data_IF_303210293303
#
_entry.id   IF_303210293303
#
_cell.length_a   1.000
_cell.length_b   1.000
_cell.length_c   1.000
_cell.angle_alpha   90.00
_cell.angle_beta   90.00
_cell.angle_gamma   90.00
#
_symmetry.space_group_name_H-M   'P 1'
#
loop_
_entity.id
_entity.type
_entity.pdbx_description
1 polymer ?
#
# COMPACT_ATOMS: atom_id res chain seq x y z
N UNK A 1 4.06 -8.38 22.54
CA UNK A 1 4.67 -9.75 23.90
C UNK A 1 3.75 -8.81 24.90
N UNK A 2 3.17 -9.21 25.96
CA UNK A 2 1.96 -8.78 26.89
C UNK A 2 2.56 -7.79 27.64
N UNK A 3 2.43 -6.99 28.06
CA UNK A 3 3.06 -6.10 29.17
C UNK A 3 3.29 -6.65 30.07
N UNK A 4 2.47 -7.51 30.87
CA UNK A 4 2.75 -8.35 31.96
C UNK A 4 3.25 -9.64 31.95
N UNK A 5 4.42 -9.88 30.82
CA UNK A 5 5.61 -10.96 30.70
C UNK A 5 6.92 -11.21 31.49
N UNK A 6 7.10 -11.85 32.12
CA UNK A 6 8.30 -11.93 32.80
C UNK A 6 9.65 -11.40 31.43
N UNK A 7 10.45 -10.51 32.07
CA UNK A 7 11.75 -9.84 31.47
C UNK A 7 12.38 -11.10 30.62
N UNK A 8 12.63 -12.16 31.05
CA UNK A 8 13.22 -13.32 30.91
C UNK A 8 12.67 -14.27 29.71
N UNK A 9 11.04 -13.81 29.65
CA UNK A 9 10.40 -14.23 28.09
C UNK A 9 10.88 -13.27 26.50
N UNK A 10 12.16 -12.85 26.95
CA UNK A 10 12.70 -11.99 25.77
C UNK A 10 12.99 -12.86 24.46
N UNK A 11 12.45 -12.41 23.66
CA UNK A 11 12.71 -13.36 22.28
C UNK A 11 13.26 -12.47 20.98
N UNK A 12 14.29 -13.11 20.35
CA UNK A 12 14.69 -12.73 19.31
C UNK A 12 14.45 -13.10 18.14
N UNK A 13 13.67 -12.61 16.96
CA UNK A 13 13.54 -12.60 15.30
C UNK A 13 14.79 -13.15 14.77
N UNK A 14 14.31 -14.74 14.21
CA UNK A 14 15.49 -15.15 13.34
C UNK A 14 15.27 -15.72 11.55
N UNK A 15 13.90 -15.94 11.18
CA UNK A 15 13.52 -15.73 9.76
C UNK A 15 12.18 -15.97 10.03
N UNK A 16 12.02 -15.72 8.72
CA UNK A 16 10.12 -15.51 8.12
C UNK A 16 10.05 -16.78 7.07
N UNK A 17 8.91 -17.45 7.48
CA UNK A 17 8.47 -18.29 6.39
C UNK A 17 6.78 -17.90 5.61
N UNK A 18 6.85 -17.53 4.58
CA UNK A 18 5.42 -17.50 3.75
C UNK A 18 5.26 -18.30 2.85
N UNK A 19 4.11 -18.95 2.82
CA UNK A 19 3.10 -19.43 1.91
C UNK A 19 1.80 -18.41 1.05
N UNK A 20 2.25 -18.13 0.19
CA UNK A 20 1.43 -17.37 -0.69
C UNK A 20 0.75 -18.16 -1.41
N UNK A 21 -0.33 -17.85 -1.56
CA UNK A 21 -1.39 -18.78 -2.47
C UNK A 21 -1.88 -17.56 -3.20
N UNK A 22 -2.17 -17.99 -4.59
CA UNK A 22 -2.96 -17.32 -5.64
C UNK A 22 -4.12 -17.92 -6.00
N UNK A 23 -5.28 -17.44 -6.92
CA UNK A 23 -6.41 -17.48 -7.12
C UNK A 23 -6.22 -18.86 -8.28
N UNK A 24 -5.54 -18.50 -9.31
CA UNK A 24 -5.35 -19.90 -10.13
C UNK A 24 -4.75 -21.21 -9.63
N UNK A 25 -4.36 -21.28 -8.42
CA UNK A 25 -4.03 -22.62 -7.52
C UNK A 25 -2.65 -22.56 -7.56
N UNK A 26 -1.74 -21.43 -8.26
CA UNK A 26 -0.39 -21.40 -7.57
C UNK A 26 0.14 -21.21 -6.41
N UNK A 27 1.29 -21.46 -6.03
CA UNK A 27 1.56 -21.46 -4.43
C UNK A 27 3.10 -20.82 -5.05
N UNK A 28 3.42 -19.79 -4.27
CA UNK A 28 5.06 -19.49 -3.73
C UNK A 28 4.92 -19.87 -2.28
N UNK A 29 6.51 -20.03 -1.87
CA UNK A 29 6.77 -19.84 -0.70
C UNK A 29 8.02 -19.30 -0.79
N UNK A 30 8.18 -18.08 0.08
CA UNK A 30 9.09 -17.11 0.89
C UNK A 30 9.74 -17.55 2.06
N UNK A 31 11.03 -18.21 1.84
CA UNK A 31 11.71 -18.74 3.30
C UNK A 31 13.36 -17.24 3.21
N UNK A 32 13.38 -16.77 4.66
CA UNK A 32 14.67 -15.69 4.69
C UNK A 32 14.84 -15.51 5.67
N UNK A 33 16.18 -15.11 6.62
CA UNK A 33 16.36 -14.31 7.35
C UNK A 33 15.86 -12.85 7.73
N UNK A 34 15.41 -12.97 9.14
CA UNK A 34 15.29 -11.41 9.47
C UNK A 34 13.69 -11.04 8.96
N UNK A 35 13.38 -9.88 9.01
CA UNK A 35 11.97 -8.88 7.91
C UNK A 35 12.99 -7.82 8.00
N UNK A 36 12.84 -6.95 6.75
CA UNK A 36 13.04 -6.21 5.77
C UNK A 36 14.98 -5.72 6.26
N UNK A 37 15.74 -6.92 6.61
CA UNK A 37 17.07 -6.88 6.72
C UNK A 37 17.15 -7.30 8.16
N UNK A 38 16.52 -6.57 8.88
CA UNK A 38 16.35 -6.75 10.40
C UNK A 38 15.84 -7.98 11.35
N UNK A 39 16.46 -7.85 12.54
CA UNK A 39 16.32 -9.07 13.45
C UNK A 39 16.05 -8.40 14.89
N UNK A 40 14.47 -8.14 14.79
CA UNK A 40 14.18 -7.77 15.96
C UNK A 40 13.86 -8.33 17.19
N UNK A 41 14.21 -7.53 18.26
CA UNK A 41 14.34 -8.71 20.03
C UNK A 41 12.98 -7.75 20.07
N UNK A 42 12.40 -8.85 20.84
CA UNK A 42 10.80 -8.82 21.22
C UNK A 42 10.80 -8.63 23.05
N UNK A 43 10.82 -7.87 23.78
CA UNK A 43 10.57 -7.88 25.09
C UNK A 43 9.38 -7.25 25.47
N UNK A 44 9.37 -8.28 27.12
CA UNK A 44 7.94 -7.36 27.32
C UNK A 44 6.95 -6.35 26.70
N UNK A 45 5.72 -5.76 26.50
CA UNK A 45 5.81 -4.61 26.47
C UNK A 45 6.29 -3.99 25.07
N UNK A 46 7.00 -4.45 24.18
CA UNK A 46 7.39 -3.88 22.95
C UNK A 46 6.76 -3.96 21.71
N UNK A 47 6.17 -3.30 21.18
CA UNK A 47 5.76 -3.14 19.37
C UNK A 47 7.28 -3.24 18.63
N UNK A 48 7.00 -3.63 17.30
CA UNK A 48 7.46 -3.86 16.14
C UNK A 48 7.04 -3.64 14.87
N UNK A 49 7.36 -2.78 14.14
CA UNK A 49 6.01 -2.24 12.71
C UNK A 49 7.29 -2.13 11.64
N UNK A 50 6.90 -3.04 10.45
CA UNK A 50 7.62 -2.86 9.43
C UNK A 50 6.47 -2.90 8.32
N UNK A 51 7.21 -2.76 7.02
CA UNK A 51 6.41 -2.69 5.90
C UNK A 51 6.80 -3.28 4.84
N UNK A 52 6.03 -4.32 4.26
CA UNK A 52 6.34 -4.69 3.00
C UNK A 52 5.57 -4.98 1.80
N UNK A 53 6.02 -4.67 0.68
CA UNK A 53 4.84 -5.25 -0.61
C UNK A 53 5.76 -6.60 -1.39
N UNK A 54 4.25 -7.10 -2.27
CA UNK A 54 4.46 -8.11 -3.06
C UNK A 54 3.90 -8.00 -3.98
N UNK A 55 3.78 -8.62 -5.33
CA UNK A 55 3.05 -8.62 -6.47
C UNK A 55 2.20 -9.58 -6.89
N UNK A 56 1.23 -9.39 -7.98
CA UNK A 56 0.52 -10.69 -8.20
C UNK A 56 0.35 -10.17 -9.25
N UNK A 57 -0.17 -11.78 -10.23
CA UNK A 57 -1.14 -11.50 -11.48
C UNK A 57 -2.32 -11.68 -11.37
N UNK A 58 -2.77 -12.07 -10.24
CA UNK A 58 -4.60 -12.51 -9.92
C UNK A 58 -4.67 -10.95 -9.08
N UNK A 59 -6.41 -11.13 -9.31
CA UNK A 59 -6.59 -10.00 -8.31
C UNK A 59 -7.27 -10.17 -7.02
N UNK A 60 -7.12 -11.78 -6.59
CA UNK A 60 -7.55 -11.72 -5.43
C UNK A 60 -6.52 -13.34 -4.91
N UNK A 61 -6.00 -12.95 -3.66
CA UNK A 61 -5.22 -13.72 -2.98
C UNK A 61 -4.69 -13.92 -1.62
N UNK A 62 -4.06 -14.78 -1.27
CA UNK A 62 -3.84 -14.95 -0.13
C UNK A 62 -2.76 -15.20 0.72
N UNK A 63 -1.82 -14.39 2.26
CA UNK A 63 -0.93 -15.21 2.45
C UNK A 63 -1.09 -15.26 3.87
N UNK A 64 -0.33 -16.39 4.04
CA UNK A 64 -0.28 -17.11 5.54
C UNK A 64 1.52 -17.56 6.03
N UNK A 65 1.54 -17.51 7.08
CA UNK A 65 3.23 -18.30 7.49
C UNK A 65 3.28 -18.50 8.82
N UNK A 66 4.46 -18.23 8.95
CA UNK A 66 5.22 -18.13 10.65
C UNK A 66 6.33 -17.19 10.76
N UNK A 67 6.69 -17.01 11.77
CA UNK A 67 8.04 -16.22 12.24
C UNK A 67 8.69 -17.24 12.91
N UNK A 68 9.93 -17.35 13.12
CA UNK A 68 10.90 -18.15 13.83
C UNK A 68 12.05 -17.54 14.81
N UNK A 69 11.30 -17.39 15.88
CA UNK A 69 12.36 -17.28 17.03
C UNK A 69 12.81 -18.31 18.24
N UNK A 70 14.10 -17.19 18.72
CA UNK A 70 15.21 -17.83 19.84
C UNK A 70 14.51 -17.57 20.68
N UNK A 71 14.57 -18.00 22.05
CA UNK A 71 14.87 -17.21 23.52
C UNK A 71 16.42 -16.71 23.39
N UNK A 72 15.97 -15.04 24.25
CA UNK A 72 17.47 -14.60 24.54
C UNK A 72 18.14 -15.60 26.19
N UNK A 73 16.95 -16.16 26.56
CA UNK A 73 17.92 -17.09 27.80
C UNK A 73 18.90 -18.59 27.12
N UNK A 74 18.07 -18.75 26.48
CA UNK A 74 18.26 -20.05 25.46
C UNK A 74 18.39 -20.02 24.48
N UNK A 75 19.47 -20.07 23.33
CA UNK A 75 19.44 -19.96 21.85
C UNK A 75 18.98 -21.07 21.28
N UNK A 76 18.85 -22.17 22.00
CA UNK A 76 18.29 -23.53 21.42
C UNK A 76 17.22 -23.60 21.72
N UNK A 77 15.95 -22.98 22.62
CA UNK A 77 14.77 -22.66 22.46
C UNK A 77 14.18 -22.25 21.30
N UNK A 78 13.80 -22.42 20.34
CA UNK A 78 13.41 -22.09 18.68
C UNK A 78 11.56 -22.43 19.02
N UNK A 79 11.18 -21.44 19.12
CA UNK A 79 9.35 -21.96 18.45
C UNK A 79 9.04 -20.48 17.75
N UNK A 80 7.72 -21.05 17.18
CA UNK A 80 7.50 -20.02 15.88
C UNK A 80 5.70 -19.70 16.01
N UNK A 81 5.73 -18.05 15.96
CA UNK A 81 5.10 -17.01 15.75
C UNK A 81 3.68 -17.19 14.49
N UNK A 82 3.02 -18.09 14.17
CA UNK A 82 1.77 -18.03 13.51
C UNK A 82 1.62 -16.60 13.12
N UNK A 83 1.45 -16.47 11.30
CA UNK A 83 1.49 -15.54 10.99
C UNK A 83 -0.28 -16.15 10.27
N UNK A 84 -1.37 -14.86 11.15
CA UNK A 84 -2.72 -15.48 10.50
C UNK A 84 -3.38 -15.23 8.70
N UNK A 85 -3.82 -16.25 8.37
CA UNK A 85 -4.27 -16.09 6.39
C UNK A 85 -4.74 -14.50 6.41
N UNK A 86 -3.99 -13.56 5.49
CA UNK A 86 -4.91 -12.54 5.32
C UNK A 86 -5.13 -12.21 3.52
N UNK A 87 -5.71 -12.21 3.52
CA UNK A 87 -6.32 -11.99 1.90
C UNK A 87 -6.21 -10.61 1.33
N UNK A 88 -5.71 -10.30 0.12
CA UNK A 88 -4.87 -9.21 -0.72
C UNK A 88 -6.03 -9.29 -1.79
N UNK A 89 -7.57 -8.09 -1.96
CA UNK A 89 -8.16 -8.07 -2.84
C UNK A 89 -8.10 -7.11 -3.59
N UNK A 90 -8.22 -7.13 -4.93
CA UNK A 90 -7.69 -5.52 -5.73
C UNK A 90 -9.48 -5.31 -6.12
N UNK A 91 -9.84 -4.22 -5.25
CA UNK A 91 -11.16 -3.62 -5.36
C UNK A 91 -11.50 -3.26 -7.19
N UNK A 92 -13.21 -3.65 -7.52
CA UNK A 92 -13.25 -3.70 -8.99
C UNK A 92 -12.76 -2.23 -9.15
N UNK A 93 -12.70 -1.57 -10.67
CA UNK A 93 -12.49 -0.33 -11.12
C UNK A 93 -13.71 0.51 -11.27
N UNK A 94 -13.52 0.99 -9.98
CA UNK A 94 -15.18 2.47 -10.13
C UNK A 94 -14.81 3.57 -11.58
N UNK A 95 -15.69 3.33 -12.23
CA UNK A 95 -15.37 5.23 -13.25
C UNK A 95 -15.51 6.34 -12.21
N UNK A 96 -15.28 6.81 -12.42
CA UNK A 96 -15.28 8.51 -11.71
C UNK A 96 -16.88 8.86 -12.46
N UNK A 97 -17.81 9.65 -11.59
CA UNK A 97 -19.15 10.13 -11.73
C UNK A 97 -18.94 11.32 -12.04
N UNK A 98 -18.67 11.23 -13.65
CA UNK A 98 -18.80 12.61 -14.12
C UNK A 98 -20.18 13.24 -13.96
N UNK A 99 -19.97 14.70 -12.92
CA UNK A 99 -21.06 15.40 -13.25
C UNK A 99 -20.99 16.01 -14.12
N UNK A 100 -21.81 15.49 -15.35
CA UNK A 100 -22.35 17.03 -16.37
C UNK A 100 -22.78 18.18 -15.46
N UNK A 101 -22.02 19.49 -15.42
CA UNK A 101 -23.27 20.46 -15.37
C UNK A 101 -24.12 20.35 -16.03
N UNK A 102 -24.98 20.84 -15.77
CA UNK A 102 -26.42 20.79 -16.24
C UNK A 102 -26.10 22.10 -16.96
N UNK A 103 -26.83 21.78 -18.56
CA UNK A 103 -26.17 23.07 -19.18
C UNK A 103 -27.71 24.21 -18.92
N UNK A 104 -27.47 25.01 -18.77
CA UNK A 104 -27.72 26.71 -18.05
C UNK A 104 -29.07 26.58 -19.08
N UNK A 105 -30.28 26.00 -19.00
CA UNK A 105 -31.38 26.71 -20.13
C UNK A 105 -31.06 28.09 -19.84
N UNK A 106 -30.68 28.58 -21.44
CA UNK A 106 -30.78 29.96 -21.48
C UNK A 106 -32.51 30.39 -21.62
N UNK A 107 -32.97 31.05 -20.69
CA UNK A 107 -34.20 31.42 -21.09
C UNK A 107 -34.03 32.62 -21.89
N UNK A 108 -34.57 32.42 -23.42
CA UNK A 108 -34.13 33.53 -24.80
C UNK A 108 -35.83 34.42 -23.92
N UNK A 109 -35.39 35.77 -23.80
CA UNK A 109 -36.02 36.75 -23.67
C UNK A 109 -35.99 37.09 -24.97
N UNK A 110 -37.41 37.47 -25.55
CA UNK A 110 -37.72 38.18 -26.93
C UNK A 110 -37.00 39.55 -26.35
N UNK A 111 -36.84 40.46 -27.48
CA UNK A 111 -36.58 41.52 -27.98
C UNK A 111 -35.44 42.86 -27.28
N UNK A 112 -34.73 42.91 -28.02
CA UNK A 112 -33.70 43.99 -27.84
C UNK A 112 -32.54 44.09 -28.56
N UNK A 113 -32.91 44.57 -29.69
CA UNK A 113 -32.12 45.54 -30.63
C UNK A 113 -30.45 46.09 -29.98
N UNK A 114 -29.20 45.72 -31.06
CA UNK A 114 -28.56 46.84 -30.59
C UNK A 114 -27.03 46.42 -30.68
N UNK A 115 -26.83 46.66 -32.51
CA UNK A 115 -25.53 47.10 -32.66
C UNK A 115 -23.79 46.69 -32.24
N UNK A 116 -23.37 45.50 -32.55
CA UNK A 116 -21.38 45.81 -33.19
C UNK A 116 -21.13 47.16 -32.61
N UNK A 117 -19.79 46.94 -31.64
CA UNK A 117 -18.33 47.29 -32.08
C UNK A 117 -17.24 46.62 -31.69
N UNK A 118 -16.54 46.17 -32.04
CA UNK A 118 -14.78 45.70 -32.26
C UNK A 118 -13.66 46.41 -31.12
N UNK A 119 -13.27 45.59 -30.43
CA UNK A 119 -11.69 46.69 -30.15
C UNK A 119 -11.18 46.06 -28.58
N UNK A 120 -10.25 44.77 -28.76
CA UNK A 120 -9.00 44.40 -28.04
C UNK A 120 -8.93 45.08 -27.01
N UNK A 121 -7.86 44.71 -25.59
CA UNK A 121 -7.07 44.98 -25.14
C UNK A 121 -7.34 43.91 -23.38
N UNK A 122 -6.88 42.75 -23.08
CA UNK A 122 -5.62 42.36 -22.26
C UNK A 122 -5.98 42.54 -20.99
N UNK A 123 -5.89 40.90 -20.51
CA UNK A 123 -5.39 40.69 -19.09
C UNK A 123 -5.06 39.14 -19.12
N UNK A 124 -3.54 38.87 -18.69
CA UNK A 124 -2.79 37.82 -18.94
C UNK A 124 -2.78 37.02 -17.73
N UNK A 125 -3.32 37.29 -16.48
CA UNK A 125 -3.10 36.71 -15.07
C UNK A 125 -3.21 35.36 -15.10
N UNK A 126 -1.80 34.17 -14.72
CA UNK A 126 -1.42 33.72 -14.16
C UNK A 126 -2.00 32.20 -14.52
N UNK A 127 -0.76 31.27 -14.12
CA UNK A 127 -0.44 29.49 -13.35
C UNK A 127 -0.69 28.99 -15.04
N UNK A 128 0.39 28.70 -15.45
CA UNK A 128 0.98 27.60 -15.96
C UNK A 128 1.85 26.58 -14.62
N UNK A 129 0.98 25.57 -13.75
CA UNK A 129 1.05 24.80 -13.36
C UNK A 129 0.54 24.02 -14.37
N UNK A 130 0.77 22.29 -14.22
CA UNK A 130 2.29 21.35 -13.69
C UNK A 130 2.75 20.98 -14.56
N UNK A 131 3.87 21.02 -14.88
CA UNK A 131 4.70 20.38 -16.08
C UNK A 131 4.92 18.35 -15.59
N UNK A 132 3.95 17.66 -16.52
CA UNK A 132 4.44 16.43 -16.47
C UNK A 132 6.17 16.15 -16.89
N UNK A 133 6.59 15.49 -15.45
CA UNK A 133 7.75 14.66 -15.62
C UNK A 133 8.23 14.26 -14.26
N UNK A 134 8.31 13.40 -14.53
CA UNK A 134 9.13 12.45 -13.55
C UNK A 134 8.47 11.45 -12.76
N UNK A 135 7.91 10.48 -12.81
CA UNK A 135 8.11 9.35 -12.02
C UNK A 135 8.44 7.89 -12.83
N UNK A 136 9.52 7.65 -13.75
CA UNK A 136 10.40 6.59 -13.75
C UNK A 136 11.02 6.36 -12.87
N UNK A 137 10.47 5.60 -11.93
CA UNK A 137 11.95 5.22 -10.49
C UNK A 137 10.78 4.46 -9.88
N UNK A 138 9.70 4.87 -9.44
CA UNK A 138 9.24 3.32 -8.51
C UNK A 138 9.53 1.54 -9.22
N UNK A 139 10.53 1.12 -9.11
CA UNK A 139 10.27 -0.27 -8.99
C UNK A 139 11.11 -0.53 -7.72
N UNK A 140 10.43 -1.74 -6.97
CA UNK A 140 11.05 -2.42 -5.73
C UNK A 140 12.25 -3.55 -5.83
N UNK A 141 13.25 -2.98 -5.64
CA UNK A 141 14.42 -4.13 -6.07
C UNK A 141 13.61 -5.96 -5.79
N UNK A 142 13.77 -6.74 -6.77
CA UNK A 142 13.68 -7.82 -6.21
C UNK A 142 15.05 -8.69 -6.26
N UNK A 143 15.19 -8.61 -4.64
CA UNK A 143 16.49 -8.80 -4.15
C UNK A 143 16.70 -10.44 -4.70
N UNK A 144 17.55 -11.33 -5.62
CA UNK A 144 18.03 -12.54 -5.28
C UNK A 144 19.25 -12.84 -4.35
#
# INVERSE_FOLDING_TARGET
MSSSASPDASCQLDSRYWKITMSDGHVEEVQGPGVVGEFPVMTPGKVHEYASCTTFSTPSEYMEGHYSFHRLADKEEVFHVMIPRFHMVCPPFREPVIRAKPSSRRLEDPDGDGEFCDGDGDDFGDLRGINMAALEGAWCPRHI
#
